data_IF_233859916662
#
_entry.id   IF_233859916662
#
_cell.length_a   1.000
_cell.length_b   1.000
_cell.length_c   1.000
_cell.angle_alpha   90.00
_cell.angle_beta   90.00
_cell.angle_gamma   90.00
#
_symmetry.space_group_name_H-M   'P 1'
#
loop_
_entity.id
_entity.type
_entity.pdbx_description
1 polymer ?
#
# COMPACT_ATOMS: atom_id res chain seq x y z
N UNK A 1 10.81 -11.16 -17.03
CA UNK A 1 10.34 -10.94 -15.40
C UNK A 1 8.94 -10.86 -15.59
N UNK A 2 7.83 -10.76 -14.91
CA UNK A 2 6.88 -10.52 -14.70
C UNK A 2 6.87 -8.86 -14.24
N UNK A 3 5.98 -8.11 -15.21
CA UNK A 3 6.46 -6.70 -15.11
C UNK A 3 6.00 -6.04 -13.40
N UNK A 4 6.53 -5.53 -12.97
CA UNK A 4 6.36 -5.11 -11.70
C UNK A 4 5.70 -3.35 -11.62
N UNK A 5 4.71 -3.49 -10.84
CA UNK A 5 3.71 -2.64 -10.80
C UNK A 5 4.98 -1.50 -10.26
N UNK A 6 5.82 -1.37 -9.27
CA UNK A 6 6.44 -0.64 -8.77
C UNK A 6 7.62 0.28 -9.57
N UNK A 7 7.74 -0.34 -10.69
CA UNK A 7 8.51 0.01 -12.09
C UNK A 7 7.91 0.49 -13.00
N UNK A 8 6.61 0.86 -12.98
CA UNK A 8 5.25 1.11 -14.03
C UNK A 8 5.68 2.77 -14.61
N UNK A 9 6.14 3.73 -13.18
CA UNK A 9 6.47 4.91 -13.19
C UNK A 9 7.61 4.98 -12.67
N UNK A 10 9.27 4.81 -12.73
CA UNK A 10 10.06 5.59 -12.21
C UNK A 10 10.40 6.74 -12.88
N UNK A 11 10.37 7.38 -11.64
CA UNK A 11 11.38 8.31 -11.16
C UNK A 11 12.49 8.55 -10.64
N UNK A 12 13.32 9.80 -11.20
CA UNK A 12 14.91 9.87 -10.71
C UNK A 12 14.37 9.80 -8.80
N UNK A 13 13.83 10.53 -8.07
CA UNK A 13 13.73 10.62 -6.64
C UNK A 13 13.25 9.25 -6.50
N UNK A 14 12.20 8.49 -7.20
CA UNK A 14 12.43 6.90 -6.61
C UNK A 14 13.41 6.28 -6.68
N UNK A 15 14.61 6.49 -7.64
CA UNK A 15 14.91 5.04 -8.08
C UNK A 15 16.55 5.64 -6.97
N UNK A 16 16.88 6.77 -7.00
CA UNK A 16 17.62 7.37 -6.17
C UNK A 16 17.19 6.77 -4.65
N UNK A 17 16.29 7.14 -4.44
CA UNK A 17 15.41 6.56 -2.96
C UNK A 17 15.71 4.41 -2.82
N UNK A 18 15.18 4.00 -3.54
CA UNK A 18 15.45 2.61 -3.66
C UNK A 18 17.18 2.42 -3.54
N UNK A 19 18.20 3.41 -4.61
CA UNK A 19 19.70 3.04 -4.71
C UNK A 19 20.00 3.79 -3.00
N UNK A 20 19.83 4.56 -2.52
CA UNK A 20 20.50 4.68 -1.21
C UNK A 20 19.84 4.09 0.30
N UNK A 21 18.76 3.51 -0.24
CA UNK A 21 18.15 2.60 1.22
C UNK A 21 17.60 1.28 0.97
N UNK A 22 18.84 0.62 -0.13
CA UNK A 22 19.17 -0.70 -0.13
C UNK A 22 19.71 -1.35 0.64
N UNK A 23 19.23 -2.13 1.46
CA UNK A 23 19.38 -2.89 2.96
C UNK A 23 20.56 -3.77 3.02
N UNK A 24 21.17 -4.35 1.81
CA UNK A 24 21.80 -5.72 1.59
C UNK A 24 22.94 -5.12 1.46
N UNK A 25 23.67 -3.43 1.12
CA UNK A 25 24.93 -3.55 1.14
C UNK A 25 25.56 -2.58 2.67
N UNK A 26 26.81 -2.92 2.90
CA UNK A 26 27.14 -2.78 4.49
C UNK A 26 26.92 -1.51 5.16
N UNK A 27 26.90 -0.72 3.71
CA UNK A 27 27.03 1.03 4.34
C UNK A 27 25.45 1.14 4.18
N UNK A 28 24.92 0.89 3.90
CA UNK A 28 22.88 0.94 3.36
C UNK A 28 22.52 1.74 4.66
N UNK A 29 22.77 3.41 3.91
CA UNK A 29 21.84 4.88 4.67
C UNK A 29 23.11 6.04 4.42
N UNK A 30 24.18 5.75 4.21
CA UNK A 30 25.34 6.37 4.10
C UNK A 30 25.24 7.43 2.86
N UNK A 31 25.28 8.78 3.15
CA UNK A 31 25.13 9.65 1.91
C UNK A 31 26.05 9.20 0.36
N UNK A 32 27.35 8.86 0.87
CA UNK A 32 28.01 7.80 -0.44
C UNK A 32 28.37 6.80 -0.15
N UNK A 33 27.31 6.37 -1.53
CA UNK A 33 27.27 4.88 -2.03
C UNK A 33 28.57 4.39 -2.49
N UNK A 34 29.80 4.69 -1.73
CA UNK A 34 30.91 4.39 -2.57
C UNK A 34 31.09 2.83 -2.27
N UNK A 35 30.43 1.84 -2.01
CA UNK A 35 30.28 0.36 -1.77
C UNK A 35 29.09 -0.54 -2.18
N UNK A 36 28.51 0.17 -3.46
CA UNK A 36 27.47 -0.54 -4.31
C UNK A 36 28.02 -0.84 -5.62
N UNK A 37 28.44 -2.50 -4.63
CA UNK A 37 29.14 -2.58 -5.73
C UNK A 37 28.55 -3.28 -7.21
N UNK A 38 29.12 -4.37 -7.99
CA UNK A 38 28.53 -4.56 -9.21
C UNK A 38 27.55 -5.85 -8.92
N UNK A 39 28.19 -6.64 -7.82
CA UNK A 39 27.14 -7.73 -7.33
C UNK A 39 25.52 -7.23 -6.27
N UNK A 40 26.02 -6.03 -6.11
CA UNK A 40 24.44 -5.45 -4.78
C UNK A 40 23.72 -4.73 -6.09
N UNK A 41 24.38 -4.34 -7.28
CA UNK A 41 23.55 -4.01 -8.33
C UNK A 41 22.79 -5.14 -9.06
N UNK A 42 23.47 -6.28 -9.55
CA UNK A 42 22.93 -7.44 -9.96
C UNK A 42 21.93 -7.95 -9.02
N UNK A 43 22.07 -7.70 -7.78
CA UNK A 43 20.86 -8.71 -6.81
C UNK A 43 20.12 -7.37 -6.73
N UNK A 44 20.04 -5.72 -6.85
CA UNK A 44 19.09 -5.96 -6.70
C UNK A 44 18.11 -5.66 -7.92
N UNK A 45 18.87 -5.54 -9.36
CA UNK A 45 18.49 -5.91 -10.70
C UNK A 45 17.22 -7.19 -10.67
N UNK A 46 18.16 -8.27 -9.41
CA UNK A 46 17.42 -9.79 -9.78
C UNK A 46 16.08 -9.10 -9.29
N UNK A 47 16.13 -8.65 -7.58
CA UNK A 47 15.02 -8.72 -6.81
C UNK A 47 13.90 -7.70 -7.26
N UNK A 48 14.19 -6.93 -8.16
CA UNK A 48 13.12 -5.60 -9.11
C UNK A 48 12.36 -6.54 -10.13
N UNK A 49 13.64 -7.66 -10.45
CA UNK A 49 12.89 -8.47 -11.89
C UNK A 49 12.06 -9.83 -11.16
N UNK A 50 12.02 -10.00 -10.21
CA UNK A 50 11.61 -11.49 -9.90
C UNK A 50 9.86 -10.60 -8.46
N UNK A 51 10.31 -9.92 -7.76
CA UNK A 51 9.28 -9.58 -6.94
C UNK A 51 10.15 -7.94 -5.72
N UNK A 52 8.94 -6.88 -6.02
CA UNK A 52 9.34 -5.74 -5.81
C UNK A 52 8.82 -5.67 -4.29
N UNK A 53 8.05 -6.50 -3.38
CA UNK A 53 8.19 -6.83 -2.36
C UNK A 53 9.10 -6.39 -1.59
N UNK A 54 10.13 -7.23 -1.00
CA UNK A 54 11.72 -6.44 -0.88
C UNK A 54 11.87 -5.12 -0.36
N UNK A 55 12.02 -4.57 -1.62
CA UNK A 55 12.36 -3.46 -1.88
C UNK A 55 11.44 -2.26 -1.69
N UNK A 56 10.04 -2.56 -1.42
CA UNK A 56 9.27 -1.50 -0.68
C UNK A 56 9.54 -1.74 0.53
N UNK A 57 9.53 -2.98 0.97
CA UNK A 57 9.48 -2.93 2.61
C UNK A 57 10.82 -2.37 3.18
N UNK A 58 11.92 -2.14 2.66
CA UNK A 58 13.34 -1.54 2.86
C UNK A 58 13.51 -0.26 2.75
N UNK A 59 12.55 0.57 1.35
CA UNK A 59 12.65 1.87 1.15
C UNK A 59 11.62 2.79 1.77
N UNK A 60 10.64 2.01 2.10
CA UNK A 60 8.95 2.26 2.93
C UNK A 60 9.13 1.69 4.04
N UNK A 61 9.82 1.70 5.27
CA UNK A 61 9.84 1.22 6.42
C UNK A 61 8.82 1.90 7.69
N UNK A 62 8.39 0.57 8.21
CA UNK A 62 7.74 1.05 9.35
C UNK A 62 7.81 1.82 10.39
N UNK A 63 8.90 1.88 10.82
CA UNK A 63 9.69 2.90 11.64
C UNK A 63 9.34 4.48 11.15
N UNK A 64 9.22 4.66 9.82
CA UNK A 64 8.47 6.20 8.91
C UNK A 64 7.16 6.01 9.16
N UNK A 65 6.83 4.88 9.49
CA UNK A 65 4.91 5.33 9.23
C UNK A 65 4.56 4.98 8.33
N UNK A 66 5.49 4.00 7.67
CA UNK A 66 4.94 3.41 6.27
C UNK A 66 3.97 1.76 6.97
N UNK A 67 3.16 1.62 6.51
CA UNK A 67 1.96 0.71 6.45
C UNK A 67 2.57 -0.41 6.11
N UNK A 68 4.02 -1.02 6.46
CA UNK A 68 4.73 -2.27 5.84
C UNK A 68 5.38 -2.63 6.97
N UNK A 69 5.23 -3.94 6.64
CA UNK A 69 5.67 -5.22 8.13
C UNK A 69 7.57 -4.55 8.15
N UNK A 70 8.41 -4.54 9.23
CA UNK A 70 9.65 -4.97 9.42
C UNK A 70 10.12 -5.74 8.37
N UNK A 71 11.24 -5.37 7.72
CA UNK A 71 12.39 -6.27 6.93
C UNK A 71 13.07 -6.89 7.76
N UNK A 72 13.55 -7.63 7.69
CA UNK A 72 14.66 -8.15 8.60
C UNK A 72 16.08 -8.76 7.85
N UNK A 73 15.61 -9.20 6.42
CA UNK A 73 16.67 -9.84 5.47
C UNK A 73 16.14 -10.51 4.30
N UNK A 74 17.30 -11.10 3.56
CA UNK A 74 16.73 -11.60 2.13
C UNK A 74 17.70 -12.69 2.07
N UNK A 75 17.36 -13.48 1.46
CA UNK A 75 18.60 -14.50 0.71
C UNK A 75 17.99 -15.20 -0.67
N UNK A 76 18.47 -15.09 -2.26
CA UNK A 76 17.81 -15.34 -3.07
C UNK A 76 16.50 -14.54 -3.39
N UNK A 77 14.99 -15.63 -3.40
CA UNK A 77 13.77 -15.44 -3.25
C UNK A 77 12.89 -15.23 -1.98
N UNK A 78 13.76 -15.89 -0.98
CA UNK A 78 13.07 -15.64 0.54
C UNK A 78 13.49 -14.35 1.19
N UNK A 79 12.55 -14.05 1.98
CA UNK A 79 12.59 -13.03 2.34
C UNK A 79 12.03 -13.22 3.96
N UNK A 80 12.34 -12.69 5.24
CA UNK A 80 12.19 -12.26 6.41
C UNK A 80 11.60 -11.23 6.55
N UNK A 81 10.43 -10.52 6.69
CA UNK A 81 9.63 -10.07 7.93
C UNK A 81 9.37 -10.47 9.12
N UNK A 82 8.67 -9.12 9.87
CA UNK A 82 7.56 -9.65 11.18
C UNK A 82 6.50 -10.35 10.72
N UNK A 83 5.98 -10.97 11.69
CA UNK A 83 5.03 -12.02 11.35
C UNK A 83 3.68 -10.96 11.98
N UNK A 84 2.94 -11.70 11.01
CA UNK A 84 1.26 -10.83 11.07
C UNK A 84 0.13 -11.98 10.63
N UNK A 85 -0.89 -12.05 10.94
CA UNK A 85 -2.11 -12.82 10.54
C UNK A 85 -2.77 -12.21 9.22
N UNK A 86 -3.20 -12.78 7.78
CA UNK A 86 -3.90 -12.79 6.85
C UNK A 86 -5.34 -11.91 7.38
N UNK A 87 -5.75 -11.14 6.87
CA UNK A 87 -6.82 -10.22 6.96
C UNK A 87 -8.51 -11.55 6.89
N UNK A 88 -8.07 -12.39 5.96
CA UNK A 88 -8.82 -13.51 6.10
C UNK A 88 -9.46 -14.44 7.18
N UNK A 89 -8.52 -14.41 7.97
CA UNK A 89 -8.57 -14.81 9.36
C UNK A 89 -9.84 -14.26 10.26
N UNK A 90 -10.15 -12.66 9.94
CA UNK A 90 -11.05 -11.55 10.57
C UNK A 90 -12.22 -11.90 10.03
N UNK A 91 -12.84 -12.16 8.79
CA UNK A 91 -13.92 -12.53 8.61
C UNK A 91 -14.98 -13.28 9.17
N UNK A 92 -14.77 -13.80 10.29
CA UNK A 92 -15.89 -14.21 10.75
C UNK A 92 -15.49 -13.13 12.31
N UNK A 93 -14.75 -12.75 12.51
CA UNK A 93 -14.63 -11.45 13.80
C UNK A 93 -15.91 -10.97 14.24
N UNK A 94 -16.13 -10.80 15.73
CA UNK A 94 -17.21 -10.08 15.51
C UNK A 94 -17.08 -8.13 15.45
N UNK A 95 -18.22 -7.60 15.25
CA UNK A 95 -18.17 -6.16 14.99
C UNK A 95 -17.64 -5.75 15.25
N UNK A 96 -17.35 -5.11 16.06
CA UNK A 96 -16.48 -3.79 16.71
C UNK A 96 -14.72 -4.20 15.90
N UNK A 97 -14.15 -5.76 16.05
CA UNK A 97 -13.19 -5.54 15.19
C UNK A 97 -13.21 -5.55 14.11
N UNK A 98 -14.52 -5.73 13.13
CA UNK A 98 -14.41 -5.77 11.77
C UNK A 98 -14.65 -4.15 11.22
N UNK A 99 -15.26 -3.41 12.44
CA UNK A 99 -15.82 -2.02 11.91
C UNK A 99 -14.18 -1.83 12.35
N UNK A 100 -13.23 -1.97 12.89
CA UNK A 100 -12.00 -1.63 13.33
C UNK A 100 -10.70 -1.56 12.36
N UNK A 101 -11.20 -2.59 11.62
CA UNK A 101 -10.39 -3.23 10.62
C UNK A 101 -10.61 -2.60 9.47
N UNK A 102 -11.75 -2.43 8.81
CA UNK A 102 -12.09 -1.63 7.95
C UNK A 102 -12.16 -0.41 8.20
N UNK A 103 -12.19 0.32 8.79
CA UNK A 103 -11.42 1.71 9.27
C UNK A 103 -10.35 2.01 8.95
N UNK A 104 -9.44 1.04 9.62
CA UNK A 104 -7.71 1.04 9.34
C UNK A 104 -7.44 0.70 7.82
N UNK A 105 -8.26 0.41 6.98
CA UNK A 105 -8.05 -0.28 5.84
C UNK A 105 -7.98 0.66 5.02
N UNK A 106 -9.08 1.70 4.89
CA UNK A 106 -9.58 2.70 4.16
C UNK A 106 -9.06 4.04 4.53
N UNK A 107 -8.00 4.05 5.73
CA UNK A 107 -6.93 4.80 6.85
C UNK A 107 -5.61 4.55 5.70
N UNK A 108 -5.59 3.15 5.64
CA UNK A 108 -4.19 2.85 4.72
C UNK A 108 -4.04 3.28 3.49
N UNK A 109 -5.26 3.08 2.99
CA UNK A 109 -5.34 3.61 1.92
C UNK A 109 -5.41 4.69 1.37
N UNK A 110 -5.85 5.86 2.74
CA UNK A 110 -5.90 7.22 2.46
C UNK A 110 -4.55 8.10 2.31
N UNK A 111 -3.78 7.08 3.04
CA UNK A 111 -2.39 7.66 3.46
C UNK A 111 -1.12 6.93 2.07
N UNK A 112 -2.06 5.59 1.67
CA UNK A 112 -1.57 5.66 0.36
C UNK A 112 -1.46 6.49 -0.75
N UNK A 113 -2.34 7.03 -0.73
CA UNK A 113 -3.00 8.41 -1.92
C UNK A 113 -2.23 9.30 -1.40
N UNK A 114 -2.14 10.09 -0.37
CA UNK A 114 -1.67 10.73 0.26
C UNK A 114 -0.76 10.72 1.72
N UNK A 115 0.52 11.55 1.09
CA UNK A 115 1.58 11.52 2.23
C UNK A 115 2.55 12.67 2.15
N UNK A 116 2.85 12.90 2.87
CA UNK A 116 4.11 14.22 2.99
C UNK A 116 5.13 13.77 2.01
N UNK A 117 5.75 12.61 1.32
CA UNK A 117 6.30 12.33 0.35
C UNK A 117 6.30 12.74 -0.62
N UNK A 118 4.98 13.00 -1.49
CA UNK A 118 4.37 13.17 -2.60
C UNK A 118 4.20 12.02 -3.25
N UNK A 119 4.24 10.52 -2.39
CA UNK A 119 4.67 8.95 -3.61
C UNK A 119 2.61 8.70 -3.48
N UNK A 120 2.31 8.40 -4.50
CA UNK A 120 0.75 7.83 -4.71
C UNK A 120 1.07 6.25 -4.74
N UNK A 121 0.63 5.59 -3.97
CA UNK A 121 0.78 3.88 -3.87
C UNK A 121 -0.79 3.30 -4.28
N UNK A 122 -0.70 2.72 -5.64
CA UNK A 122 -2.05 1.73 -6.08
C UNK A 122 -1.72 0.37 -5.67
N UNK A 123 -2.81 -0.37 -5.88
CA UNK A 123 -3.16 -2.14 -6.15
C UNK A 123 -3.43 -1.87 -7.53
N UNK A 124 -2.82 -3.08 -8.13
CA UNK A 124 -3.19 -3.63 -9.26
C UNK A 124 -4.40 -4.37 -9.45
N UNK A 125 -4.59 -5.36 -7.91
CA UNK A 125 -5.35 -6.07 -7.54
C UNK A 125 -5.06 -6.49 -6.05
N UNK A 126 -6.22 -6.62 -5.28
CA UNK A 126 -6.07 -7.05 -4.01
C UNK A 126 -6.59 -8.19 -3.54
N UNK A 127 -6.14 -8.59 -2.55
CA UNK A 127 -6.50 -9.81 -2.19
C UNK A 127 -6.20 -10.08 -0.83
N UNK A 128 -7.02 -11.09 0.64
CA UNK A 128 -7.20 -11.18 1.69
C UNK A 128 -5.96 -11.02 2.14
N UNK A 129 -4.82 -11.64 1.37
CA UNK A 129 -3.45 -12.21 2.12
C UNK A 129 -2.47 -11.12 1.87
N UNK A 130 -2.84 -10.37 0.96
CA UNK A 130 -2.20 -8.95 1.19
C UNK A 130 -1.80 -7.74 2.29
N UNK A 131 -3.05 -8.14 2.99
CA UNK A 131 -3.14 -7.29 4.56
C UNK A 131 -2.72 -8.14 5.07
N UNK A 132 -2.30 -7.63 6.44
CA UNK A 132 -1.97 -8.24 7.71
C UNK A 132 -2.30 -7.77 8.84
N UNK A 133 -2.73 -8.46 10.21
CA UNK A 133 -3.16 -8.10 11.20
C UNK A 133 -1.81 -7.91 12.35
N UNK A 134 -1.38 -7.39 12.94
CA UNK A 134 -0.44 -7.83 14.13
C UNK A 134 -1.32 -8.00 15.03
N UNK A 135 -0.32 -8.54 16.84
CA UNK A 135 -1.05 -8.80 17.86
C UNK A 135 -1.88 -8.23 18.30
N UNK A 136 -1.24 -6.21 18.22
CA UNK A 136 -1.76 -5.73 18.90
C UNK A 136 -3.23 -5.29 17.95
N UNK A 137 -3.23 -5.64 17.33
CA UNK A 137 -4.73 -5.47 16.27
C UNK A 137 -4.56 -3.89 15.30
N UNK A 138 -2.90 -3.48 14.95
CA UNK A 138 -2.80 -3.13 13.70
C UNK A 138 -2.65 -3.67 12.40
N UNK A 139 -3.66 -2.81 10.85
CA UNK A 139 -3.43 -3.39 9.67
C UNK A 139 -2.18 -3.05 9.27
N UNK A 140 -1.56 -3.77 8.53
CA UNK A 140 -0.80 -3.67 7.77
C UNK A 140 -0.80 -4.02 6.73
N UNK A 141 -0.01 -3.88 5.13
CA UNK A 141 0.17 -4.49 3.78
C UNK A 141 1.23 -5.58 3.94
N UNK A 142 0.71 -6.73 4.03
CA UNK A 142 1.72 -8.03 3.89
C UNK A 142 1.95 -8.10 2.73
N UNK A 143 1.74 -8.20 1.89
CA UNK A 143 1.92 -8.37 0.65
C UNK A 143 1.97 -6.84 -0.41
N UNK A 144 2.78 -6.71 -1.19
CA UNK A 144 3.40 -5.34 -1.42
C UNK A 144 3.64 -5.71 -3.15
N UNK A 145 3.76 -6.72 -3.52
CA UNK A 145 3.90 -7.39 -4.72
C UNK A 145 3.11 -6.89 -5.96
N UNK A 146 2.02 -6.22 -5.72
CA UNK A 146 0.71 -6.04 -6.39
C UNK A 146 1.23 -4.42 -6.60
N UNK A 147 1.74 -3.97 -5.78
CA UNK A 147 1.71 -2.48 -4.82
C UNK A 147 2.84 -1.81 -6.34
N UNK A 148 1.93 -0.20 -7.13
CA UNK A 148 2.67 0.30 -7.94
C UNK A 148 3.23 1.28 -7.30
N UNK A 149 3.85 2.29 -7.67
CA UNK A 149 4.41 3.90 -6.94
C UNK A 149 4.67 4.87 -8.14
N UNK A 150 3.72 5.97 -7.99
CA UNK A 150 4.06 7.44 -8.63
C UNK A 150 4.30 8.59 -7.95
N UNK A 151 5.44 8.79 -8.52
CA UNK A 151 6.27 10.27 -7.79
C UNK A 151 5.31 11.78 -8.32
N UNK A 152 4.30 11.80 -6.99
CA UNK A 152 3.61 12.99 -7.63
C UNK A 152 4.26 14.54 -7.99
N UNK A 153 5.64 14.48 -6.95
CA UNK A 153 6.40 15.73 -6.90
C UNK A 153 7.22 15.88 -8.26
N UNK A 154 8.00 15.06 -8.51
CA UNK A 154 8.42 15.42 -10.05
C UNK A 154 7.60 15.47 -10.70
N UNK A 155 6.54 14.95 -10.95
CA UNK A 155 5.12 14.85 -12.02
C UNK A 155 5.35 13.81 -12.38
N UNK A 156 4.07 13.21 -13.56
CA UNK A 156 4.21 12.92 -14.28
C UNK A 156 5.02 13.73 -15.28
N UNK A 157 6.04 13.72 -14.92
CA UNK A 157 7.88 14.52 -16.32
C UNK A 157 7.02 13.33 -16.99
N UNK A 158 6.27 13.83 -18.41
CA UNK A 158 6.79 13.24 -19.81
C UNK A 158 8.14 13.96 -19.63
N UNK A 159 8.91 14.05 -18.97
CA UNK A 159 10.43 13.59 -19.93
C UNK A 159 9.86 13.74 -21.31
N UNK A 160 10.88 14.28 -21.77
CA UNK A 160 10.63 14.31 -23.52
C UNK A 160 11.75 13.42 -23.78
N UNK A 161 11.43 12.23 -23.14
CA UNK A 161 12.17 10.83 -23.93
C UNK A 161 12.40 11.44 -25.23
N UNK A 162 13.08 12.01 -25.78
CA UNK A 162 13.65 12.08 -26.80
C UNK A 162 14.09 10.38 -27.11
N UNK A 163 13.58 9.69 -27.97
CA UNK A 163 13.93 8.37 -28.62
C UNK A 163 15.58 8.18 -28.17
N UNK A 164 15.88 7.41 -27.60
CA UNK A 164 17.16 6.35 -28.00
C UNK A 164 17.43 5.67 -26.52
N UNK A 165 17.41 5.63 -25.60
CA UNK A 165 17.63 5.02 -24.37
C UNK A 165 16.64 4.33 -23.68
N UNK A 166 16.69 2.91 -24.17
CA UNK A 166 16.34 1.60 -23.91
C UNK A 166 17.04 1.59 -21.98
N UNK A 167 16.43 2.18 -21.25
CA UNK A 167 17.21 2.21 -19.90
C UNK A 167 17.18 0.21 -19.19
N UNK A 168 17.84 -0.21 -18.46
CA UNK A 168 17.43 -1.60 -18.00
C UNK A 168 16.06 -1.48 -17.12
N UNK A 169 15.79 -0.50 -17.02
CA UNK A 169 14.42 -0.29 -15.89
C UNK A 169 13.25 -0.52 -17.68
N UNK A 170 13.34 0.07 -17.75
CA UNK A 170 12.33 -0.49 -19.14
C UNK A 170 12.12 -1.60 -20.06
N UNK A 171 13.21 -2.63 -19.77
CA UNK A 171 13.59 -3.73 -19.61
C UNK A 171 13.16 -4.90 -18.41
N UNK A 172 13.17 -4.44 -17.15
CA UNK A 172 12.38 -5.42 -16.04
C UNK A 172 10.77 -4.75 -16.35
N UNK A 173 10.21 -3.74 -16.90
CA UNK A 173 9.05 -3.48 -16.92
C UNK A 173 8.25 -4.21 -18.02
N UNK A 174 8.46 -3.74 -19.17
CA UNK A 174 8.06 -4.45 -20.80
C UNK A 174 8.91 -4.95 -21.52
N UNK A 175 9.96 -6.09 -21.18
CA UNK A 175 10.65 -6.66 -21.74
C UNK A 175 11.15 -5.78 -22.92
N UNK A 176 11.65 -4.78 -22.76
CA UNK A 176 12.97 -3.79 -23.33
C UNK A 176 11.77 -3.06 -24.63
N UNK A 177 10.29 -2.78 -24.83
CA UNK A 177 9.38 -2.40 -25.67
C UNK A 177 9.15 -1.32 -24.93
N UNK A 178 9.64 -0.26 -25.81
CA UNK A 178 9.67 1.24 -25.74
C UNK A 178 8.68 2.29 -25.73
N UNK A 179 7.38 1.32 -25.49
CA UNK A 179 6.23 2.66 -24.60
C UNK A 179 5.66 1.81 -23.15
N UNK A 180 6.24 2.35 -22.46
CA UNK A 180 5.59 1.93 -21.29
C UNK A 180 4.11 3.10 -20.83
N UNK A 181 3.26 2.61 -20.41
CA UNK A 181 2.01 2.75 -20.13
C UNK A 181 2.19 3.72 -19.24
N UNK A 182 1.40 5.30 -20.15
CA UNK A 182 1.01 6.19 -18.77
C UNK A 182 0.76 6.06 -17.75
N UNK A 183 1.51 6.80 -16.51
CA UNK A 183 1.81 7.51 -15.25
C UNK A 183 0.29 7.58 -15.27
N UNK A 184 -0.56 9.16 -16.05
CA UNK A 184 -1.65 9.90 -15.52
C UNK A 184 -2.89 8.67 -15.96
N UNK A 185 -2.97 7.70 -16.51
CA UNK A 185 -3.99 6.41 -16.62
C UNK A 185 -4.38 6.04 -15.39
N UNK A 186 -3.34 6.20 -14.46
CA UNK A 186 -3.90 5.61 -12.82
C UNK A 186 -4.59 6.33 -12.37
N UNK A 187 -5.77 6.09 -11.75
CA UNK A 187 -6.85 6.97 -10.76
C UNK A 187 -6.52 6.53 -9.59
N UNK A 188 -6.99 7.85 -8.64
CA UNK A 188 -6.37 7.60 -7.37
C UNK A 188 -7.19 7.22 -6.41
N UNK A 189 -8.21 7.08 -7.46
CA UNK A 189 -9.62 5.75 -6.57
C UNK A 189 -8.94 4.29 -6.81
N UNK A 190 -8.12 3.88 -7.94
CA UNK A 190 -8.68 2.57 -7.94
C UNK A 190 -8.45 1.40 -6.61
N UNK A 191 -7.27 1.82 -6.21
CA UNK A 191 -7.23 0.83 -4.48
C UNK A 191 -8.21 0.84 -3.60
N UNK A 192 -9.19 2.16 -3.66
CA UNK A 192 -10.06 1.93 -3.33
C UNK A 192 -11.71 1.25 -3.65
N UNK A 193 -11.79 1.59 -4.76
CA UNK A 193 -12.43 0.65 -5.80
C UNK A 193 -12.14 -0.54 -5.41
N UNK A 194 -10.99 -1.24 -5.68
CA UNK A 194 -10.30 -2.61 -5.29
C UNK A 194 -11.00 -3.54 -4.25
N UNK A 195 -10.87 -2.44 -2.90
CA UNK A 195 -10.71 -2.84 -1.66
C UNK A 195 -12.26 -2.47 -1.10
N UNK A 196 -12.92 -1.77 -1.59
CA UNK A 196 -14.72 -1.59 -1.72
C UNK A 196 -15.07 -2.49 -2.28
N UNK A 197 -14.68 -3.52 -3.07
CA UNK A 197 -15.53 -4.74 -3.76
C UNK A 197 -14.74 -6.01 -3.30
N UNK A 198 -13.69 -6.42 -3.28
CA UNK A 198 -13.44 -7.22 -2.66
C UNK A 198 -13.13 -7.51 -1.54
N UNK A 199 -13.13 -6.54 -1.04
CA UNK A 199 -12.54 -7.17 0.69
C UNK A 199 -13.33 -6.82 1.54
N UNK A 200 -13.66 -5.31 1.54
CA UNK A 200 -15.00 -4.63 2.79
C UNK A 200 -15.88 -5.16 2.98
N UNK A 201 -16.63 -5.55 1.91
CA UNK A 201 -18.05 -6.14 1.64
C UNK A 201 -17.88 -7.68 2.97
N UNK A 202 -16.60 -8.53 2.58
CA UNK A 202 -16.49 -9.77 3.06
C UNK A 202 -16.27 -9.51 4.69
N UNK A 203 -15.98 -8.16 5.18
CA UNK A 203 -15.44 -8.21 6.74
C UNK A 203 -16.51 -7.51 7.26
N UNK A 204 -18.26 -6.62 6.74
CA UNK A 204 -18.63 -5.74 6.57
C UNK A 204 -20.00 -6.23 6.66
N UNK A 205 -20.20 -7.16 6.13
CA UNK A 205 -21.51 -7.91 5.45
C UNK A 205 -22.55 -8.51 6.48
N UNK A 206 -23.48 -7.67 7.29
CA UNK A 206 -24.33 -8.19 7.90
C UNK A 206 -23.98 -8.20 9.30
N UNK A 207 -23.16 -7.50 9.92
CA UNK A 207 -22.22 -7.46 11.37
C UNK A 207 -23.21 -6.97 11.81
N UNK A 208 -23.88 -5.58 11.33
CA UNK A 208 -24.71 -4.66 11.86
C UNK A 208 -26.01 -4.70 11.87
N UNK A 209 -26.86 -4.04 13.18
CA UNK A 209 -27.94 -3.68 12.94
C UNK A 209 -28.40 -2.53 11.85
N UNK A 210 -29.38 -3.09 11.46
CA UNK A 210 -30.14 -1.26 10.85
C UNK A 210 -30.62 -0.36 11.65
N UNK A 211 -30.46 1.15 11.29
CA UNK A 211 -30.14 1.13 10.54
C UNK A 211 -28.71 1.48 9.73
N UNK A 212 -28.04 0.82 10.67
CA UNK A 212 -26.33 1.28 10.35
C UNK A 212 -26.07 0.25 9.46
N UNK A 213 -26.14 -0.58 8.99
CA UNK A 213 -25.87 -2.18 7.89
C UNK A 213 -26.26 -1.42 6.94
N UNK A 214 -27.37 -0.79 6.77
CA UNK A 214 -28.83 -0.26 5.29
C UNK A 214 -27.17 1.12 4.87
N UNK A 215 -26.54 1.57 5.95
CA UNK A 215 -25.58 2.99 5.61
C UNK A 215 -24.43 2.29 5.05
N UNK A 216 -23.75 1.34 5.99
CA UNK A 216 -22.29 1.02 5.59
C UNK A 216 -22.83 0.33 4.13
N UNK A 217 -23.70 -0.41 3.53
CA UNK A 217 -23.90 -0.95 2.00
C UNK A 217 -24.07 -0.37 1.56
N UNK A 218 -24.87 1.00 1.61
CA UNK A 218 -25.27 2.42 0.88
C UNK A 218 -23.55 2.75 0.52
N UNK A 219 -22.91 3.38 1.43
CA UNK A 219 -21.72 3.74 1.27
C UNK A 219 -20.33 2.71 0.15
N UNK A 220 -20.45 1.68 0.84
CA UNK A 220 -20.18 -0.27 0.21
C UNK A 220 -20.03 0.43 -1.48
N UNK A 221 -21.30 0.49 -1.83
CA UNK A 221 -21.82 0.31 -3.03
C UNK A 221 -21.37 1.20 -3.71
N UNK A 222 -21.03 2.91 -3.56
CA UNK A 222 -20.78 3.57 -4.11
C UNK A 222 -19.40 4.23 -4.22
N UNK A 223 -18.55 3.19 -3.17
CA UNK A 223 -16.95 3.34 -2.91
C UNK A 223 -16.91 2.23 -4.16
N UNK A 224 -17.27 1.34 -4.45
CA UNK A 224 -17.14 0.29 -5.39
C UNK A 224 -17.15 0.81 -6.95
N UNK A 225 -17.87 1.52 -6.93
CA UNK A 225 -18.57 2.09 -8.27
C UNK A 225 -17.33 2.83 -9.28
N UNK A 226 -16.34 1.75 -9.57
CA UNK A 226 -14.78 2.16 -10.78
C UNK A 226 -15.42 2.92 -11.69
N UNK A 227 -17.28 3.41 -12.19
CA UNK A 227 -17.17 3.86 -13.01
C UNK A 227 -17.49 5.48 -12.82
N UNK A 228 -17.56 6.10 -11.38
CA UNK A 228 -18.01 6.73 -10.73
C UNK A 228 -16.40 8.11 -11.39
N UNK A 229 -16.48 9.36 -11.04
CA UNK A 229 -15.55 10.52 -11.14
C UNK A 229 -14.71 10.12 -9.56
N UNK A 230 -13.74 10.43 -9.67
CA UNK A 230 -12.75 10.20 -8.14
C UNK A 230 -13.06 10.62 -7.21
N UNK A 231 -13.74 12.40 -6.93
CA UNK A 231 -14.02 12.43 -6.20
C UNK A 231 -15.35 11.74 -5.42
N UNK A 232 -16.24 11.51 -6.13
CA UNK A 232 -17.50 10.50 -5.70
C UNK A 232 -16.77 8.95 -4.58
N UNK A 233 -16.11 8.50 -5.33
CA UNK A 233 -15.46 7.53 -4.97
C UNK A 233 -14.84 7.86 -3.41
N UNK A 234 -14.13 9.17 -3.52
CA UNK A 234 -13.57 9.79 -2.50
C UNK A 234 -14.02 9.72 -1.18
N UNK A 235 -15.47 10.41 -1.37
CA UNK A 235 -16.63 11.10 -0.25
C UNK A 235 -17.21 9.75 -0.07
N UNK A 236 -17.39 8.90 -0.89
CA UNK A 236 -17.99 7.55 -0.30
C UNK A 236 -17.18 7.00 0.62
N UNK A 237 -16.01 6.11 0.47
CA UNK A 237 -15.22 6.46 1.50
C UNK A 237 -14.63 6.72 2.52
N UNK A 238 -14.92 8.04 2.26
CA UNK A 238 -14.71 9.13 3.30
C UNK A 238 -15.97 8.55 4.19
N UNK A 239 -17.02 8.81 3.67
CA UNK A 239 -18.60 8.99 4.19
C UNK A 239 -18.51 7.23 5.53
N UNK A 240 -18.39 6.02 4.44
CA UNK A 240 -17.94 4.99 5.24
C UNK A 240 -17.15 5.31 6.26
N UNK A 241 -15.75 5.37 6.39
CA UNK A 241 -14.72 5.83 7.12
C UNK A 241 -15.87 6.34 8.50
N UNK A 242 -16.52 7.17 8.16
CA UNK A 242 -17.34 8.38 9.28
C UNK A 242 -18.20 7.45 9.58
N UNK A 243 -18.86 6.62 9.38
CA UNK A 243 -20.06 5.57 9.75
C UNK A 243 -19.34 4.51 10.81
N UNK A 244 -17.92 4.18 10.08
CA UNK A 244 -17.44 3.11 11.08
C UNK A 244 -16.70 3.55 12.06
N UNK A 245 -16.42 4.62 12.47
CA UNK A 245 -15.41 5.70 13.20
C UNK A 245 -16.21 5.45 14.69
N UNK A 246 -17.60 4.92 15.49
CA UNK A 246 -18.13 5.01 16.11
C UNK A 246 -18.43 3.95 16.67
N UNK A 247 -18.45 2.47 15.65
CA UNK A 247 -18.16 1.57 15.91
C UNK A 247 -17.00 0.71 16.54
N UNK A 248 -15.86 1.24 16.45
CA UNK A 248 -14.69 0.50 17.48
C UNK A 248 -14.77 1.05 18.60
N UNK A 249 -14.41 0.07 19.40
CA UNK A 249 -14.14 -0.07 20.60
C UNK A 249 -13.16 0.01 21.25
N UNK A 250 -13.32 0.89 22.42
CA UNK A 250 -11.84 1.46 23.21
C UNK A 250 -12.05 0.17 24.27
N UNK A 251 -10.96 -1.05 23.85
CA UNK A 251 -10.62 -2.03 24.63
C UNK A 251 -9.13 -2.13 24.82
N UNK A 252 -8.91 -2.58 26.14
CA UNK A 252 -7.09 -3.22 26.24
C UNK A 252 -6.54 -3.59 24.94
N UNK A 253 -7.33 -4.58 24.43
CA UNK A 253 -6.94 -5.35 22.95
C UNK A 253 -6.28 -4.60 22.10
N UNK A 254 -7.32 -3.33 21.82
CA UNK A 254 -6.12 -1.80 20.91
C UNK A 254 -5.49 -1.07 21.71
N UNK A 255 -4.73 -1.90 22.05
CA UNK A 255 -3.74 -0.88 23.14
C UNK A 255 -3.27 0.87 22.18
N UNK A 256 -2.98 0.61 20.75
CA UNK A 256 -2.54 1.96 20.20
C UNK A 256 -3.96 3.14 19.82
N UNK A 257 -5.21 2.28 20.24
CA UNK A 257 -5.86 3.66 20.29
C UNK A 257 -6.13 4.36 21.74
N UNK A 258 -5.30 4.19 22.69
CA UNK A 258 -5.52 4.82 24.23
C UNK A 258 -5.42 6.26 24.09
N UNK A 259 -4.39 7.14 23.49
CA UNK A 259 -4.37 8.08 23.19
C UNK A 259 -5.85 8.91 22.54
N UNK A 260 -6.84 8.30 21.88
CA UNK A 260 -7.37 8.68 21.09
C UNK A 260 -8.45 8.57 22.13
N UNK A 261 -8.80 6.87 22.84
CA UNK A 261 -9.74 6.96 23.68
C UNK A 261 -9.69 7.36 24.86
N UNK A 262 -8.73 8.30 25.53
CA UNK A 262 -8.14 8.61 26.18
C UNK A 262 -9.34 10.67 26.45
N UNK A 263 -9.17 11.04 25.46
CA UNK A 263 -9.23 12.37 25.22
C UNK A 263 -10.13 12.75 24.31
N UNK A 264 -11.06 11.63 23.74
CA UNK A 264 -12.59 11.50 22.73
C UNK A 264 -13.50 11.69 23.52
N UNK A 265 -14.51 12.85 24.35
CA UNK A 265 -15.80 12.85 24.18
C UNK A 265 -17.27 11.92 24.41
N UNK A 266 -16.32 11.36 22.78
CA UNK A 266 -17.34 10.69 21.58
C UNK A 266 -17.24 8.82 21.79
N UNK A 267 -16.13 8.65 23.08
CA UNK A 267 -16.05 7.18 23.08
C UNK A 267 -16.26 6.78 24.73
#
# INVERSE_FOLDING_TARGET
>A
GLPSPFLRCPSQRLLDRVVRRYAEVADAGSIFMDHFTDRDKLRLLYTLAVNAHPILLQIFPGAEGWPLPKYLGSCGRFLVSTSTRPLQEFYGAPPDQTADLAYQLLGVLESLRSNDLNYFFYFTHVDADMFGIFNNGHLFIRDASALGVIDKQEGSQAASRTRENQDIFSCLVSGCQAQLPSCDTVPEKQSLVLVCQQLLPRLLQRKFPSPVQEEIDSALAQCGQGTQPDPEVLRAASRLKDILRPLRTCDPRFAYRYPDCKYDDRF
#
